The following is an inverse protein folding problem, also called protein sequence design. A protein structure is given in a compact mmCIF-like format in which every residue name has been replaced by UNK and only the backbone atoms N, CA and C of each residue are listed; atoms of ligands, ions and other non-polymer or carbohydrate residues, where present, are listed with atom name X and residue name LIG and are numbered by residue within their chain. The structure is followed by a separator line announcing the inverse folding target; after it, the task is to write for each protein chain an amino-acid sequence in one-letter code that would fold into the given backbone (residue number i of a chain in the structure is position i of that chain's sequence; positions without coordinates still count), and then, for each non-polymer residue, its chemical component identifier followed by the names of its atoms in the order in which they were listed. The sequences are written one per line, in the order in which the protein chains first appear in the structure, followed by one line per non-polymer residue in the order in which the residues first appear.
data_IF_769664131810
#
_entry.id   IF_769664131810
#
_cell.length_a   1.000
_cell.length_b   1.000
_cell.length_c   1.000
_cell.angle_alpha   90.00
_cell.angle_beta   90.00
_cell.angle_gamma   90.00
#
_symmetry.space_group_name_H-M   'P 1'
#
loop_
_entity.id
_entity.type
_entity.pdbx_description
1 polymer ?
#
# COMPACT_ATOMS: atom_id res chain seq x y z
N UNK A 1 9.24 -11.34 -5.69
CA UNK A 1 7.73 -11.15 -4.81
C UNK A 1 7.24 -12.45 -5.55
N UNK A 2 6.01 -13.38 -4.34
CA UNK A 2 5.62 -15.01 -4.89
C UNK A 2 4.17 -14.56 -4.10
N UNK A 3 3.32 -14.88 -4.49
CA UNK A 3 1.84 -14.98 -4.06
C UNK A 3 1.98 -16.25 -2.89
N UNK A 4 1.57 -16.05 -1.84
CA UNK A 4 1.05 -17.22 -1.08
C UNK A 4 -0.14 -17.85 -0.50
N UNK A 5 -1.11 -16.99 -0.39
CA UNK A 5 -2.42 -16.88 -0.19
C UNK A 5 -3.09 -15.95 -0.69
N UNK A 6 -4.28 -15.65 -0.98
CA UNK A 6 -5.45 -15.03 -1.46
C UNK A 6 -5.00 -13.22 -1.33
N UNK A 7 -4.45 -12.93 -0.46
CA UNK A 7 -3.74 -11.80 0.09
C UNK A 7 -2.91 -11.40 0.91
N UNK A 8 -1.84 -12.74 0.82
CA UNK A 8 -0.25 -12.79 1.33
C UNK A 8 0.33 -12.93 0.44
N UNK A 9 1.26 -12.28 0.33
CA UNK A 9 2.62 -12.31 -0.24
C UNK A 9 3.74 -12.51 0.47
N UNK A 10 4.95 -13.30 -0.20
CA UNK A 10 6.31 -13.06 0.09
C UNK A 10 7.08 -11.99 -0.86
N UNK A 11 7.76 -10.82 -0.09
CA UNK A 11 8.95 -10.16 -0.70
C UNK A 11 10.29 -10.35 -0.57
N UNK A 12 10.84 -10.51 -0.99
CA UNK A 12 12.78 -9.93 -1.12
C UNK A 12 13.10 -9.04 0.10
N UNK A 13 14.00 -8.87 0.57
CA UNK A 13 14.70 -7.63 1.12
C UNK A 13 15.48 -6.65 -0.02
N UNK A 14 15.96 -7.09 -0.94
CA UNK A 14 15.81 -6.31 -2.22
C UNK A 14 14.64 -5.68 -3.32
N UNK A 15 13.84 -6.54 -2.78
CA UNK A 15 12.30 -5.81 -4.06
C UNK A 15 12.13 -4.81 -2.75
N UNK A 16 11.96 -5.19 -1.45
CA UNK A 16 11.56 -3.55 -0.35
C UNK A 16 12.74 -2.42 -0.70
N UNK A 17 13.69 -2.86 -1.14
CA UNK A 17 15.06 -1.49 -1.13
C UNK A 17 14.62 -0.89 -2.46
N UNK A 18 14.14 -1.61 -3.76
CA UNK A 18 14.22 -1.24 -4.94
C UNK A 18 12.60 -0.19 -4.89
N UNK A 19 11.73 -0.61 -3.97
CA UNK A 19 10.32 0.15 -3.93
C UNK A 19 10.51 1.08 -3.23
N UNK A 20 11.66 0.94 -2.12
CA UNK A 20 11.61 1.96 -0.65
C UNK A 20 12.80 3.23 -1.44
N UNK A 21 13.37 2.40 -2.17
CA UNK A 21 14.59 3.32 -2.67
C UNK A 21 14.20 4.69 -3.69
N UNK A 22 13.29 4.87 -3.99
CA UNK A 22 12.83 5.88 -5.39
C UNK A 22 11.42 6.42 -5.08
N UNK A 23 10.91 6.75 -3.79
CA UNK A 23 9.47 6.98 -3.12
C UNK A 23 9.02 7.84 -4.23
N UNK A 24 9.31 8.73 -5.16
CA UNK A 24 8.77 9.70 -6.23
C UNK A 24 8.49 8.75 -7.36
N UNK A 25 9.60 8.08 -8.03
CA UNK A 25 8.79 7.21 -9.33
C UNK A 25 7.95 6.35 -8.39
N UNK A 26 8.02 5.80 -7.54
CA UNK A 26 7.03 4.56 -7.11
C UNK A 26 5.93 5.10 -7.02
N UNK A 27 5.77 6.47 -6.41
CA UNK A 27 4.19 7.64 -6.41
C UNK A 27 3.89 8.07 -7.39
N UNK A 28 5.03 8.06 -8.89
CA UNK A 28 4.38 8.23 -10.11
C UNK A 28 3.58 7.30 -10.46
N UNK A 29 3.27 6.15 -10.20
CA UNK A 29 2.97 4.68 -10.98
C UNK A 29 1.03 4.76 -10.39
N UNK A 30 1.04 5.30 -9.85
CA UNK A 30 -0.49 5.69 -9.01
C UNK A 30 -1.11 6.96 -9.38
N UNK A 31 -2.43 7.01 -9.24
CA UNK A 31 -3.14 8.29 -8.57
C UNK A 31 -3.52 8.11 -7.64
N UNK A 32 -3.42 8.80 -6.40
CA UNK A 32 -4.43 8.53 -5.39
C UNK A 32 -5.53 9.65 -5.24
N UNK A 33 -6.79 9.38 -4.64
CA UNK A 33 -7.26 11.03 -3.82
C UNK A 33 -7.44 10.55 -2.71
N UNK A 34 -7.90 11.67 -1.47
CA UNK A 34 -8.31 11.78 -0.47
C UNK A 34 -9.28 11.02 -0.43
N UNK A 35 -9.77 9.80 0.55
CA UNK A 35 -11.22 9.60 0.82
C UNK A 35 -11.91 9.74 2.27
N UNK A 36 -12.85 9.90 2.11
CA UNK A 36 -13.71 11.02 3.96
C UNK A 36 -14.67 9.77 3.96
N UNK A 37 -15.09 9.42 5.02
CA UNK A 37 -16.05 8.85 5.78
C UNK A 37 -16.53 9.95 7.05
N UNK A 38 -18.00 10.38 6.89
CA UNK A 38 -18.38 10.88 7.96
C UNK A 38 -17.71 12.76 8.04
N UNK A 39 -17.56 13.00 7.08
CA UNK A 39 -16.70 14.62 7.08
C UNK A 39 -15.07 14.34 7.87
N UNK A 40 -14.82 12.97 7.99
CA UNK A 40 -13.38 12.44 8.27
C UNK A 40 -12.51 11.84 7.48
N UNK A 41 -10.69 12.51 7.35
CA UNK A 41 -10.15 11.82 6.66
C UNK A 41 -9.72 10.11 7.06
N UNK A 42 -10.68 9.16 5.92
CA UNK A 42 -10.43 8.31 6.09
C UNK A 42 -9.93 7.06 5.38
N UNK A 43 -8.56 7.71 4.36
CA UNK A 43 -7.60 6.78 4.15
C UNK A 43 -7.55 7.44 2.43
N UNK A 44 -7.09 7.01 1.44
CA UNK A 44 -6.36 7.05 0.69
C UNK A 44 -7.14 6.41 -0.83
N UNK A 45 -7.99 6.65 -2.16
CA UNK A 45 -8.44 5.33 -3.49
C UNK A 45 -7.34 5.83 -3.84
N UNK A 46 -7.10 4.39 -5.10
CA UNK A 46 -6.19 4.44 -5.75
C UNK A 46 -6.69 4.31 -7.13
N UNK A 47 -6.80 5.86 -7.92
CA UNK A 47 -8.02 6.34 -8.38
C UNK A 47 -7.67 5.61 -9.97
N UNK A 48 -6.09 5.59 -9.96
CA UNK A 48 -5.56 5.03 -11.05
C UNK A 48 -4.21 4.29 -10.92
N UNK A 49 -3.99 3.58 -11.44
CA UNK A 49 -2.83 2.83 -11.50
C UNK A 49 -1.88 2.07 -12.58
N UNK A 50 -0.75 2.36 -13.32
CA UNK A 50 -0.41 1.96 -14.28
C UNK A 50 -0.22 0.59 -14.00
N UNK A 51 -0.46 0.01 -15.67
CA UNK A 51 -0.26 -1.77 -15.98
C UNK A 51 1.29 -1.85 -15.56
N UNK A 52 1.39 -3.12 -14.89
CA UNK A 52 2.57 -3.75 -14.31
C UNK A 52 3.22 -2.77 -13.26
N UNK A 53 2.64 -1.86 -12.73
CA UNK A 53 2.97 -1.14 -11.49
C UNK A 53 3.01 -2.15 -10.32
N UNK A 54 4.16 -1.68 -9.39
CA UNK A 54 4.55 -2.53 -8.57
C UNK A 54 3.44 -2.33 -7.55
N UNK A 55 2.82 -1.20 -7.43
CA UNK A 55 1.22 -1.40 -6.26
C UNK A 55 0.35 -2.52 -7.61
N UNK A 56 0.47 -2.97 -8.62
CA UNK A 56 -0.52 -3.90 -9.13
C UNK A 56 0.21 -5.31 -8.76
N UNK A 57 1.59 -5.46 -8.88
CA UNK A 57 2.43 -6.45 -8.26
C UNK A 57 2.30 -6.38 -6.68
N UNK A 58 1.83 -5.74 -6.24
CA UNK A 58 1.61 -5.98 -4.53
C UNK A 58 -0.13 -6.01 -4.04
N UNK A 59 -0.44 -6.38 -5.68
CA UNK A 59 -2.11 -7.16 -5.39
C UNK A 59 -3.10 -6.11 -4.91
N UNK A 60 -2.81 -5.08 -4.98
CA UNK A 60 -4.02 -3.67 -5.01
C UNK A 60 -4.11 -3.83 -6.76
N UNK A 61 -5.85 -3.23 -6.23
CA UNK A 61 -6.83 -2.86 -7.63
C UNK A 61 -6.97 -1.18 -7.92
N UNK A 62 -7.44 -1.03 -9.21
CA UNK A 62 -8.29 0.17 -9.04
C UNK A 62 -9.53 0.09 -7.79
N UNK A 63 -9.28 1.25 -7.38
CA UNK A 63 -10.97 1.47 -6.49
C UNK A 63 -10.26 1.05 -5.20
N UNK A 64 -9.02 0.31 -5.07
CA UNK A 64 -9.40 0.46 -3.20
C UNK A 64 -8.80 1.21 -2.95
N UNK A 65 -9.19 1.31 -1.51
CA UNK A 65 -9.27 2.52 -0.07
C UNK A 65 -7.95 1.84 0.61
N UNK A 66 -6.94 2.49 0.57
CA UNK A 66 -5.96 2.02 1.56
C UNK A 66 -6.04 2.92 2.98
N UNK A 67 -6.63 2.63 4.04
CA UNK A 67 -7.11 3.29 5.40
C UNK A 67 -5.46 3.49 6.08
N UNK A 68 -4.94 2.15 6.27
CA UNK A 68 -3.89 1.63 7.38
C UNK A 68 -3.05 0.81 6.62
N UNK A 69 -1.45 1.40 7.31
CA UNK A 69 -0.18 0.65 6.92
C UNK A 69 0.22 0.53 8.42
N UNK A 70 -0.13 -1.13 8.58
CA UNK A 70 0.95 -1.10 10.25
C UNK A 70 0.00 -1.06 11.45
N UNK A 71 1.15 0.16 11.71
CA UNK A 71 0.12 0.91 12.82
C UNK A 71 -0.30 2.08 13.03
N UNK A 72 0.39 2.76 11.64
CA UNK A 72 -0.25 4.33 10.40
C UNK A 72 -0.99 4.09 9.97
N UNK A 73 -2.19 4.97 10.71
CA UNK A 73 -3.28 5.19 9.63
C UNK A 73 -2.91 6.42 8.59
N UNK A 74 -3.69 6.31 7.21
CA UNK A 74 -3.26 6.89 6.52
C UNK A 74 -4.16 8.05 6.45
N UNK A 75 -4.63 9.22 6.82
CA UNK A 75 -5.41 10.44 7.28
C UNK A 75 -4.43 11.42 6.41
N UNK A 76 -3.47 11.43 6.12
CA UNK A 76 -2.75 12.68 5.91
C UNK A 76 -1.26 12.13 4.53
N UNK A 77 -1.19 13.08 3.82
CA UNK A 77 0.03 12.56 2.83
C UNK A 77 1.69 12.44 3.45
N UNK A 78 1.92 13.42 4.40
CA UNK A 78 2.54 13.15 5.19
C UNK A 78 2.65 11.95 5.69
N UNK A 79 1.87 10.98 6.55
CA UNK A 79 1.70 9.32 7.01
C UNK A 79 2.51 8.48 5.44
N UNK A 80 2.15 8.96 4.57
CA UNK A 80 2.31 8.33 3.25
C UNK A 80 4.50 7.88 3.72
N UNK A 81 4.99 9.10 3.55
CA UNK A 81 6.40 9.45 3.65
C UNK A 81 7.14 8.25 5.18
N UNK A 82 6.71 8.69 6.20
CA UNK A 82 6.49 7.86 7.52
C UNK A 82 6.44 6.06 7.12
N UNK A 83 5.26 5.67 6.40
CA UNK A 83 5.38 4.06 6.11
C UNK A 83 6.35 3.77 5.37
N UNK A 84 7.27 4.72 4.72
CA UNK A 84 7.85 4.31 3.23
C UNK A 84 9.17 4.22 4.36
N UNK A 85 9.75 5.01 5.02
CA UNK A 85 11.02 5.12 6.15
C UNK A 85 10.67 3.68 6.90
N UNK A 86 9.79 3.15 7.17
CA UNK A 86 9.72 2.33 8.52
C UNK A 86 9.44 0.82 8.13
N UNK A 87 9.18 1.06 6.05
CA UNK A 87 9.55 -0.17 5.61
C UNK A 87 10.25 -0.82 5.10
N UNK A 88 11.56 -0.47 5.44
CA UNK A 88 12.97 -1.24 5.59
C UNK A 88 12.89 -1.78 6.72
N UNK A 89 12.73 -1.58 7.73
CA UNK A 89 13.17 -2.24 9.25
C UNK A 89 12.19 -3.57 9.40
N UNK A 90 11.18 -3.50 8.70
CA UNK A 90 9.87 -4.60 9.05
C UNK A 90 10.35 -5.74 8.29
N UNK A 91 9.46 -6.65 9.15
CA UNK A 91 10.13 -8.51 8.58
C UNK A 91 8.66 -8.54 8.29
N UNK A 92 7.55 -8.01 8.64
CA UNK A 92 5.84 -8.24 7.78
C UNK A 92 5.12 -6.66 8.01
N UNK A 93 4.69 -6.73 6.59
CA UNK A 93 3.18 -5.54 6.34
C UNK A 93 2.00 -5.61 5.99
N UNK A 94 1.07 -5.28 7.26
CA UNK A 94 -0.09 -5.45 6.69
C UNK A 94 -0.57 -3.95 6.41
N UNK A 95 -1.66 -4.05 5.13
CA UNK A 95 -2.15 -2.54 4.76
C UNK A 95 -3.55 -3.29 4.67
N UNK A 96 -4.45 -2.26 5.35
CA UNK A 96 -5.69 -2.19 5.40
C UNK A 96 -6.26 -1.66 4.48
N UNK A 97 -7.37 -2.32 4.13
CA UNK A 97 -7.84 -1.79 2.66
C UNK A 97 -9.82 -1.72 2.74
N UNK A 98 -10.24 -1.10 1.99
CA UNK A 98 -11.81 -1.09 1.64
C UNK A 98 -11.82 -1.26 0.33
N UNK A 99 -12.00 -2.85 -0.56
CA UNK A 99 -12.09 -2.77 -1.67
C UNK A 99 -13.45 -3.07 -2.23
N UNK A 100 -14.05 -2.51 -3.18
CA UNK A 100 -15.43 -2.80 -3.18
C UNK A 100 -16.66 -3.08 -2.35
N UNK A 101 -16.13 -2.10 -1.04
CA UNK A 101 -16.68 -1.52 0.54
C UNK A 101 -16.73 -2.60 1.11
N UNK A 102 -16.10 -3.79 1.11
CA UNK A 102 -15.60 -5.15 2.18
C UNK A 102 -14.00 -4.87 2.43
N UNK A 103 -13.91 -4.66 3.77
CA UNK A 103 -12.34 -4.87 4.76
C UNK A 103 -11.95 -5.95 4.17
N UNK A 104 -10.91 -5.36 3.68
CA UNK A 104 -10.10 -6.74 3.72
C UNK A 104 -8.49 -6.14 4.07
N UNK A 105 -7.39 -7.12 4.37
CA UNK A 105 -5.77 -6.67 4.68
C UNK A 105 -5.01 -7.32 3.61
N UNK A 106 -4.52 -6.69 2.98
CA UNK A 106 -3.13 -7.43 2.00
C UNK A 106 -1.79 -7.45 3.30
N UNK A 107 -0.98 -8.70 3.23
CA UNK A 107 -0.40 -9.12 4.41
C UNK A 107 1.44 -9.50 3.51
N UNK A 108 1.91 -9.15 3.51
CA UNK A 108 3.53 -9.01 3.00
C UNK A 108 4.44 -9.50 3.94
N UNK A 109 5.17 -10.48 3.66
CA UNK A 109 6.14 -10.99 4.84
C UNK A 109 7.57 -10.68 3.77
N UNK A 110 8.57 -10.21 4.61
CA UNK A 110 9.74 -9.74 4.34
C UNK A 110 11.02 -10.67 4.61
N UNK A 111 10.98 -11.20 3.46
CA UNK A 111 12.22 -12.70 3.85
C UNK A 111 13.69 -12.73 2.83
#
# INVERSE_FOLDING_TARGET
MNKIDENTYSLDEATVTELTGDINKFMTQVRIIPYFEANKSAGYRLAAMRPGSAFAQLGFRGGDIIQRVNDVELTSPEKMYTIFQNLKDEKRVTVDILRQGKKNTLTYEIR
#
